data_IF_385323594395
#
_entry.id   IF_385323594395
#
_cell.length_a   1.000
_cell.length_b   1.000
_cell.length_c   1.000
_cell.angle_alpha   90.00
_cell.angle_beta   90.00
_cell.angle_gamma   90.00
#
_symmetry.space_group_name_H-M   'P 1'
#
loop_
_entity.id
_entity.type
_entity.pdbx_description
1 polymer ?
#
# COMPACT_ATOMS: atom_id res chain seq x y z
N UNK A 1 -0.88 30.72 -35.95
CA UNK A 1 -1.18 29.54 -36.62
C UNK A 1 -1.88 28.88 -35.11
N UNK A 2 -3.35 27.97 -35.94
CA UNK A 2 -4.65 28.33 -34.86
C UNK A 2 -4.54 27.16 -34.09
N UNK A 3 -4.38 27.44 -32.75
CA UNK A 3 -5.12 26.35 -31.77
C UNK A 3 -6.63 25.67 -31.81
N UNK A 4 -7.26 24.95 -32.54
CA UNK A 4 -8.10 24.49 -32.46
C UNK A 4 -8.36 23.15 -32.91
N UNK A 5 -9.52 22.29 -32.74
CA UNK A 5 -9.70 20.96 -32.44
C UNK A 5 -8.92 20.07 -31.97
N UNK A 6 -8.48 20.33 -30.94
CA UNK A 6 -8.67 19.07 -30.00
C UNK A 6 -10.03 19.24 -29.27
N UNK A 7 -10.69 18.88 -29.89
CA UNK A 7 -12.03 18.05 -29.56
C UNK A 7 -11.90 17.23 -28.17
N UNK A 8 -12.62 17.34 -27.12
CA UNK A 8 -13.22 16.10 -26.27
C UNK A 8 -13.74 15.22 -26.78
N UNK A 9 -13.31 14.31 -27.97
CA UNK A 9 -14.02 13.24 -28.89
C UNK A 9 -13.49 11.69 -28.57
N UNK A 10 -13.87 10.95 -28.59
CA UNK A 10 -13.37 9.67 -28.08
C UNK A 10 -13.18 9.10 -26.95
N UNK A 11 -14.07 9.01 -26.05
CA UNK A 11 -14.30 7.75 -24.84
C UNK A 11 -13.93 6.33 -26.07
N UNK A 12 -13.00 5.99 -25.57
CA UNK A 12 -13.37 4.36 -26.09
C UNK A 12 -14.54 3.18 -25.73
N UNK A 13 -15.04 2.48 -26.41
CA UNK A 13 -15.67 1.40 -25.51
C UNK A 13 -14.56 0.19 -25.54
N UNK A 14 -13.99 -0.15 -24.37
CA UNK A 14 -13.60 -1.82 -24.42
C UNK A 14 -14.91 -2.94 -24.53
N UNK A 15 -14.77 -3.15 -25.77
CA UNK A 15 -15.98 -4.27 -26.04
C UNK A 15 -15.66 -5.61 -25.34
N UNK A 16 -14.58 -6.02 -24.63
CA UNK A 16 -14.29 -6.90 -23.02
C UNK A 16 -14.79 -6.87 -22.20
N UNK A 17 -15.32 -5.36 -21.83
CA UNK A 17 -15.84 -5.23 -20.81
C UNK A 17 -17.01 -4.03 -20.46
N UNK A 18 -17.51 -3.83 -22.04
CA UNK A 18 -18.31 -3.16 -22.06
C UNK A 18 -18.58 -1.71 -20.63
N UNK A 19 -17.56 -1.01 -21.17
CA UNK A 19 -17.34 0.08 -20.19
C UNK A 19 -16.56 1.48 -21.06
N UNK A 20 -16.59 2.27 -21.06
CA UNK A 20 -15.66 3.48 -21.93
C UNK A 20 -14.69 4.06 -20.82
N UNK A 21 -13.72 4.51 -21.86
CA UNK A 21 -12.30 4.71 -21.90
C UNK A 21 -11.41 6.27 -22.01
N UNK A 22 -10.63 6.63 -20.94
CA UNK A 22 -10.59 8.06 -21.54
C UNK A 22 -9.16 8.09 -22.64
N UNK A 23 -9.06 8.87 -23.72
CA UNK A 23 -8.42 9.11 -24.42
C UNK A 23 -6.63 9.75 -24.00
N UNK A 24 -6.72 10.39 -22.81
CA UNK A 24 -5.60 11.06 -22.48
C UNK A 24 -4.51 9.70 -21.52
N UNK A 25 -5.26 8.53 -21.54
CA UNK A 25 -4.46 7.15 -20.68
C UNK A 25 -3.60 7.01 -22.10
N UNK A 26 -2.02 6.90 -21.74
CA UNK A 26 -1.26 6.33 -22.63
C UNK A 26 -1.62 5.33 -23.33
N UNK A 27 -1.50 5.19 -25.07
CA UNK A 27 -1.87 3.77 -24.88
C UNK A 27 -1.03 2.36 -24.83
N UNK A 28 -2.24 1.66 -24.47
CA UNK A 28 -1.26 0.02 -23.56
C UNK A 28 -0.15 -0.25 -23.86
N UNK A 29 1.01 -0.89 -23.39
CA UNK A 29 1.49 -1.80 -23.55
C UNK A 29 0.69 -2.87 -23.73
N UNK A 30 0.67 -4.38 -24.53
CA UNK A 30 -0.57 -5.10 -25.01
C UNK A 30 -0.67 -6.20 -23.80
N UNK A 31 -0.35 -5.99 -22.19
CA UNK A 31 -0.36 -6.64 -21.43
C UNK A 31 -0.95 -5.91 -20.40
N UNK A 32 -1.42 -4.62 -20.06
CA UNK A 32 -1.99 -4.22 -19.08
C UNK A 32 -3.29 -4.37 -19.30
N UNK A 33 -3.94 -5.41 -18.56
CA UNK A 33 -5.31 -5.63 -18.91
C UNK A 33 -6.51 -4.70 -18.11
N UNK A 34 -6.18 -3.28 -17.51
CA UNK A 34 -6.62 -2.74 -16.52
C UNK A 34 -7.27 -1.23 -17.63
N UNK A 35 -8.18 -1.45 -17.50
CA UNK A 35 -9.12 0.19 -18.67
C UNK A 35 -9.37 0.96 -17.16
N UNK A 36 -8.81 2.16 -17.35
CA UNK A 36 -9.44 3.11 -16.61
C UNK A 36 -11.24 3.44 -16.83
N UNK A 37 -11.81 2.40 -16.17
CA UNK A 37 -13.70 2.66 -15.99
C UNK A 37 -14.34 3.85 -15.10
N UNK A 38 -13.80 4.91 -16.62
CA UNK A 38 -14.30 6.14 -16.08
C UNK A 38 -15.80 6.19 -15.43
N UNK A 39 -16.19 6.04 -13.95
CA UNK A 39 -17.43 6.22 -13.87
C UNK A 39 -17.55 7.95 -13.30
N UNK A 40 -17.45 8.67 -14.72
CA UNK A 40 -17.48 10.11 -14.55
C UNK A 40 -18.97 10.73 -14.47
N UNK A 41 -19.60 9.22 -14.35
CA UNK A 41 -21.18 9.17 -13.88
C UNK A 41 -21.62 9.77 -12.04
N UNK A 42 -21.24 11.15 -11.89
CA UNK A 42 -22.01 11.39 -10.86
C UNK A 42 -21.99 13.44 -11.26
N UNK A 43 -20.59 13.85 -11.27
CA UNK A 43 -20.51 15.34 -11.72
C UNK A 43 -22.07 16.10 -11.35
N UNK A 44 -22.19 16.16 -12.46
CA UNK A 44 -23.55 16.64 -13.46
C UNK A 44 -24.45 16.18 -13.09
N UNK A 45 -24.96 15.05 -12.27
CA UNK A 45 -26.20 14.45 -11.69
C UNK A 45 -26.15 14.23 -10.11
N UNK A 46 -25.25 14.67 -9.50
CA UNK A 46 -25.07 14.64 -7.85
C UNK A 46 -25.99 15.31 -6.99
N UNK A 47 -26.68 16.56 -7.95
CA UNK A 47 -27.98 17.14 -7.85
C UNK A 47 -29.13 16.38 -7.65
N UNK A 48 -29.28 15.50 -8.27
CA UNK A 48 -30.16 14.27 -8.54
C UNK A 48 -29.91 13.45 -7.98
N UNK A 49 -28.68 12.90 -7.76
CA UNK A 49 -28.89 12.42 -6.23
C UNK A 49 -28.91 12.06 -5.25
N UNK A 50 -28.59 12.97 -5.29
CA UNK A 50 -28.84 13.34 -3.42
C UNK A 50 -30.11 14.16 -3.39
N UNK A 51 -30.74 14.66 -4.24
CA UNK A 51 -32.18 14.22 -3.68
C UNK A 51 -33.33 12.66 -3.71
N UNK A 52 -32.31 12.28 -4.59
CA UNK A 52 -32.98 10.89 -4.59
C UNK A 52 -32.66 9.80 -3.01
N UNK A 53 -31.24 10.21 -2.63
CA UNK A 53 -30.92 9.82 -1.33
C UNK A 53 -31.55 10.27 -0.13
N UNK A 54 -31.90 11.29 -0.16
CA UNK A 54 -32.66 12.04 0.86
C UNK A 54 -33.82 11.99 0.84
N UNK A 55 -34.55 11.96 -0.19
CA UNK A 55 -36.06 11.72 -0.33
C UNK A 55 -36.56 10.50 -0.38
N UNK A 56 -35.63 9.52 -1.26
CA UNK A 56 -36.00 8.36 -1.92
C UNK A 56 -36.71 8.37 -3.51
N UNK A 57 -37.26 7.72 -4.30
CA UNK A 57 -37.62 7.37 -5.34
C UNK A 57 -38.84 7.77 -5.21
N UNK A 58 -39.22 9.14 -5.60
CA UNK A 58 -40.60 9.52 -5.55
C UNK A 58 -41.43 9.67 -6.55
N UNK A 59 -43.03 10.10 -6.87
CA UNK A 59 -43.58 10.95 -7.93
C UNK A 59 -42.61 11.84 -8.85
N UNK A 60 -42.08 12.74 -8.00
CA UNK A 60 -41.08 13.74 -8.84
C UNK A 60 -40.29 13.32 -9.79
N UNK A 61 -39.88 12.34 -9.90
CA UNK A 61 -38.82 11.46 -9.84
C UNK A 61 -38.96 11.22 -11.58
N UNK A 62 -40.15 10.81 -11.80
CA UNK A 62 -41.23 10.70 -12.91
C UNK A 62 -41.42 11.92 -13.63
N UNK A 63 -42.03 12.92 -12.44
CA UNK A 63 -42.24 14.36 -13.30
C UNK A 63 -40.98 14.83 -14.18
N UNK A 64 -39.28 14.53 -13.57
CA UNK A 64 -38.52 15.29 -13.74
C UNK A 64 -37.93 14.29 -14.48
N UNK A 65 -37.82 13.12 -15.10
CA UNK A 65 -37.82 12.39 -16.67
C UNK A 65 -38.88 12.79 -17.74
N UNK A 66 -40.16 12.91 -17.48
CA UNK A 66 -41.11 12.95 -18.30
C UNK A 66 -40.98 14.44 -19.28
N UNK A 67 -40.02 15.65 -17.78
CA UNK A 67 -39.36 16.60 -18.32
C UNK A 67 -38.36 16.70 -18.90
N UNK A 68 -37.43 16.14 -19.12
CA UNK A 68 -36.35 15.76 -19.66
C UNK A 68 -36.69 15.49 -21.08
N UNK A 69 -37.28 14.53 -21.10
CA UNK A 69 -37.99 13.91 -22.53
C UNK A 69 -38.45 14.75 -23.32
N UNK A 70 -39.26 16.15 -22.87
CA UNK A 70 -40.08 17.16 -23.63
C UNK A 70 -39.24 17.88 -23.77
N UNK A 71 -38.25 17.87 -22.93
CA UNK A 71 -37.15 19.21 -23.44
C UNK A 71 -35.98 18.89 -24.01
N UNK A 72 -35.39 17.72 -24.35
CA UNK A 72 -34.51 17.09 -24.57
C UNK A 72 -32.95 16.87 -23.99
N UNK A 73 -33.24 16.81 -22.82
CA UNK A 73 -32.53 17.22 -21.78
C UNK A 73 -31.90 16.29 -21.14
N UNK A 74 -30.15 16.27 -20.75
CA UNK A 74 -29.90 15.05 -20.06
C UNK A 74 -29.61 15.78 -18.32
N UNK A 75 -30.58 16.69 -18.17
CA UNK A 75 -30.41 17.55 -16.70
C UNK A 75 -29.04 17.31 -16.63
N UNK A 76 -27.76 17.44 -16.99
CA UNK A 76 -26.92 17.68 -16.59
C UNK A 76 -26.86 19.45 -15.97
N UNK A 77 -26.03 19.02 -14.86
CA UNK A 77 -26.33 20.65 -14.12
C UNK A 77 -25.27 21.60 -14.51
N UNK A 78 -24.67 21.60 -15.43
CA UNK A 78 -23.97 22.68 -16.45
C UNK A 78 -24.87 23.06 -17.66
N UNK A 79 -25.84 21.87 -17.85
CA UNK A 79 -26.58 22.32 -18.96
C UNK A 79 -28.03 22.75 -18.72
N UNK A 80 -27.97 23.09 -17.61
CA UNK A 80 -29.48 23.62 -17.01
C UNK A 80 -29.47 25.18 -17.13
N UNK A 81 -30.45 25.71 -17.87
CA UNK A 81 -30.50 27.03 -17.93
C UNK A 81 -31.34 27.36 -17.09
N UNK A 82 -31.55 28.91 -16.71
CA UNK A 82 -32.07 29.69 -15.57
C UNK A 82 -33.79 28.95 -15.74
N UNK A 83 -34.35 28.89 -16.88
CA UNK A 83 -35.63 28.17 -17.39
C UNK A 83 -35.62 27.25 -16.76
N UNK A 84 -34.58 26.16 -17.35
CA UNK A 84 -35.08 24.45 -17.11
C UNK A 84 -34.76 24.40 -15.54
N UNK A 85 -33.64 25.37 -14.77
CA UNK A 85 -33.69 25.37 -13.02
C UNK A 85 -35.18 26.20 -12.77
N UNK A 86 -35.55 26.62 -13.14
CA UNK A 86 -37.39 27.38 -12.70
C UNK A 86 -38.28 26.06 -13.06
N UNK A 87 -38.32 25.37 -13.85
CA UNK A 87 -38.92 24.27 -14.37
C UNK A 87 -38.98 23.38 -13.34
N UNK A 88 -37.68 23.00 -12.92
CA UNK A 88 -37.70 21.60 -12.08
C UNK A 88 -37.94 22.46 -10.71
N UNK A 89 -37.63 23.30 -10.48
CA UNK A 89 -37.77 23.81 -8.95
C UNK A 89 -39.03 24.12 -8.59
N UNK A 90 -40.19 24.13 -10.05
CA UNK A 90 -41.68 24.10 -9.56
C UNK A 90 -42.16 22.68 -9.83
N UNK A 91 -41.74 21.65 -10.06
CA UNK A 91 -41.74 20.16 -10.37
C UNK A 91 -41.43 19.96 -8.64
N UNK A 92 -40.18 20.52 -8.04
CA UNK A 92 -39.79 19.77 -6.60
C UNK A 92 -40.40 20.39 -5.78
N UNK A 93 -40.79 21.62 -5.61
CA UNK A 93 -41.67 22.12 -4.78
C UNK A 93 -42.66 22.00 -4.96
N UNK A 94 -43.82 21.03 -5.21
CA UNK A 94 -45.08 20.19 -5.13
C UNK A 94 -45.01 19.25 -3.80
N UNK A 95 -43.27 18.65 -3.89
CA UNK A 95 -43.55 17.80 -2.87
C UNK A 95 -42.50 18.48 -1.67
N UNK A 96 -41.89 19.40 -2.26
CA UNK A 96 -41.23 19.89 -0.58
C UNK A 96 -39.72 19.72 -0.71
N UNK A 97 -39.64 19.31 -1.87
CA UNK A 97 -38.12 19.26 -1.91
C UNK A 97 -37.38 20.30 -2.78
N UNK A 98 -36.21 20.20 -1.47
CA UNK A 98 -35.01 21.80 -2.44
C UNK A 98 -34.79 21.24 -3.37
N UNK A 99 -34.74 22.41 -4.41
CA UNK A 99 -33.37 22.43 -5.35
C UNK A 99 -32.41 22.47 -4.85
N UNK A 100 -31.54 21.80 -5.36
CA UNK A 100 -29.53 22.59 -4.90
C UNK A 100 -28.57 22.38 -5.51
N UNK A 101 -28.03 22.93 -6.47
CA UNK A 101 -26.83 22.73 -7.62
C UNK A 101 -26.01 22.18 -6.58
N UNK A 102 -25.39 21.11 -7.24
CA UNK A 102 -24.05 20.27 -6.67
C UNK A 102 -22.73 20.88 -7.34
N UNK A 103 -22.67 21.39 -8.17
CA UNK A 103 -21.09 22.00 -8.90
C UNK A 103 -20.47 22.69 -8.32
N UNK A 104 -19.43 21.90 -7.37
CA UNK A 104 -18.85 22.67 -6.45
C UNK A 104 -17.25 22.13 -6.81
N UNK A 105 -16.68 23.64 -7.09
CA UNK A 105 -15.21 24.08 -7.34
C UNK A 105 -14.16 23.19 -6.89
N UNK A 106 -14.68 22.91 -5.69
CA UNK A 106 -13.96 22.39 -4.20
C UNK A 106 -13.97 20.44 -4.46
N UNK A 107 -14.54 20.04 -5.05
CA UNK A 107 -15.03 19.08 -5.63
C UNK A 107 -13.68 17.42 -5.50
N UNK A 108 -14.25 16.45 -4.81
CA UNK A 108 -13.08 15.87 -4.37
C UNK A 108 -13.30 14.77 -3.95
N UNK A 109 -13.33 13.61 -5.01
CA UNK A 109 -13.73 12.19 -4.95
C UNK A 109 -13.85 11.24 -3.87
N UNK A 110 -13.01 11.38 -3.20
CA UNK A 110 -12.19 10.98 -1.96
C UNK A 110 -13.31 11.29 -0.41
N UNK A 111 -13.67 12.04 -0.46
CA UNK A 111 -15.27 12.58 0.01
C UNK A 111 -16.52 12.03 -0.52
N UNK A 112 -16.28 10.89 -0.95
CA UNK A 112 -17.90 10.26 -1.91
C UNK A 112 -17.48 8.80 -2.05
N UNK A 113 -16.99 8.68 -1.51
CA UNK A 113 -16.15 6.71 -1.53
C UNK A 113 -17.47 5.94 -1.70
N UNK A 114 -18.51 6.22 -0.76
CA UNK A 114 -19.82 5.45 -0.36
C UNK A 114 -20.43 5.50 -1.89
N UNK A 115 -20.62 6.60 -2.33
CA UNK A 115 -21.15 6.61 -3.39
C UNK A 115 -20.70 6.36 -5.24
N UNK A 116 -19.18 6.13 -4.72
CA UNK A 116 -18.58 5.72 -5.88
C UNK A 116 -18.28 4.23 -5.49
N UNK A 117 -18.49 3.52 -4.67
CA UNK A 117 -18.24 2.10 -4.75
C UNK A 117 -19.71 1.48 -5.04
N UNK A 118 -20.87 2.35 -4.41
CA UNK A 118 -22.63 1.85 -5.04
C UNK A 118 -22.16 1.93 -6.31
N UNK A 119 -21.67 3.10 -7.40
CA UNK A 119 -21.77 3.51 -8.72
C UNK A 119 -20.96 1.96 -9.61
N UNK A 120 -20.39 1.08 -8.71
CA UNK A 120 -19.99 0.09 -9.42
C UNK A 120 -20.28 -1.32 -9.80
N UNK A 121 -21.65 -1.08 -8.91
CA UNK A 121 -22.83 -2.33 -9.31
C UNK A 121 -23.72 -1.63 -10.73
N UNK A 122 -23.40 -2.42 -11.92
CA UNK A 122 -23.97 -1.96 -13.42
C UNK A 122 -25.34 -1.96 -13.73
N UNK A 123 -25.75 -2.29 -12.21
CA UNK A 123 -27.54 -2.12 -11.90
C UNK A 123 -28.14 -1.08 -11.06
N UNK A 124 -26.86 -0.84 -10.11
CA UNK A 124 -27.20 0.43 -8.92
C UNK A 124 -28.51 1.27 -9.89
N UNK A 125 -29.02 2.39 -9.05
CA UNK A 125 -29.79 3.49 -9.34
C UNK A 125 -29.69 4.47 -10.41
N UNK A 126 -28.27 4.78 -9.91
CA UNK A 126 -27.22 6.17 -10.39
C UNK A 126 -27.41 5.88 -12.04
N UNK A 127 -26.61 4.39 -12.32
CA UNK A 127 -26.61 4.03 -13.76
C UNK A 127 -28.05 4.16 -14.21
N UNK A 128 -28.74 3.22 -13.78
CA UNK A 128 -30.19 3.12 -14.04
C UNK A 128 -30.78 4.46 -14.83
N UNK A 129 -30.34 5.46 -13.82
CA UNK A 129 -30.93 6.91 -14.00
C UNK A 129 -29.88 7.82 -15.21
N UNK A 130 -28.81 7.64 -15.25
CA UNK A 130 -27.95 8.42 -16.26
C UNK A 130 -28.42 7.70 -17.46
N UNK A 131 -28.92 6.87 -17.80
CA UNK A 131 -29.17 5.88 -18.85
C UNK A 131 -30.22 6.18 -19.89
N UNK A 132 -31.34 6.42 -18.53
CA UNK A 132 -32.72 6.71 -19.01
C UNK A 132 -33.01 8.30 -19.01
N UNK A 133 -31.84 9.36 -18.89
CA UNK A 133 -31.89 10.71 -18.92
C UNK A 133 -31.36 11.12 -20.24
N UNK A 134 -30.19 9.71 -20.70
CA UNK A 134 -29.63 10.14 -21.91
C UNK A 134 -30.71 9.61 -22.96
N UNK A 135 -31.22 8.57 -22.65
CA UNK A 135 -32.32 8.28 -23.54
C UNK A 135 -33.48 9.53 -23.89
N UNK A 136 -33.78 10.25 -22.71
CA UNK A 136 -34.44 11.26 -23.01
C UNK A 136 -34.13 12.54 -23.82
N UNK A 137 -32.74 12.81 -23.61
CA UNK A 137 -32.35 13.88 -24.37
C UNK A 137 -32.13 13.30 -25.78
N UNK A 138 -32.26 12.41 -26.66
CA UNK A 138 -32.54 11.83 -27.58
C UNK A 138 -34.09 11.38 -28.47
N UNK A 139 -35.04 11.49 -26.93
CA UNK A 139 -36.09 11.12 -28.02
C UNK A 139 -36.91 9.89 -27.82
N UNK A 140 -35.83 9.10 -26.78
CA UNK A 140 -35.59 7.75 -27.32
C UNK A 140 -36.29 6.79 -26.14
N UNK A 141 -36.68 7.62 -25.20
CA UNK A 141 -37.12 7.33 -23.87
C UNK A 141 -38.38 6.41 -24.26
N UNK A 142 -39.41 7.34 -24.43
CA UNK A 142 -40.84 6.52 -24.78
C UNK A 142 -40.97 5.95 -25.95
N UNK A 143 -39.70 5.30 -27.06
CA UNK A 143 -40.09 5.13 -28.19
C UNK A 143 -39.79 3.47 -27.96
N UNK A 144 -38.61 3.40 -26.47
CA UNK A 144 -37.94 2.14 -26.20
C UNK A 144 -38.30 1.54 -25.04
N UNK A 145 -39.59 2.36 -23.85
CA UNK A 145 -39.58 1.80 -22.60
C UNK A 145 -41.13 2.56 -22.45
N UNK A 146 -42.17 1.93 -22.33
CA UNK A 146 -43.54 2.76 -21.79
C UNK A 146 -43.34 2.82 -20.78
N UNK A 147 -44.79 4.38 -20.76
CA UNK A 147 -45.40 4.69 -19.36
C UNK A 147 -45.25 3.80 -18.11
N UNK A 148 -46.16 2.68 -18.51
CA UNK A 148 -45.79 1.41 -17.03
C UNK A 148 -44.67 1.28 -16.88
N UNK A 149 -43.67 0.67 -17.84
CA UNK A 149 -42.46 0.32 -17.26
C UNK A 149 -41.40 1.62 -16.49
N UNK A 150 -41.63 2.64 -17.35
CA UNK A 150 -41.15 4.18 -16.53
C UNK A 150 -41.39 3.78 -14.99
N UNK A 151 -42.57 3.66 -14.95
CA UNK A 151 -43.47 3.63 -13.59
C UNK A 151 -42.73 2.36 -12.62
N UNK A 152 -42.40 1.08 -12.77
CA UNK A 152 -41.76 0.10 -12.58
C UNK A 152 -39.85 0.69 -12.35
N UNK A 153 -39.53 1.11 -13.57
CA UNK A 153 -38.39 2.18 -12.79
C UNK A 153 -39.20 3.37 -12.38
N UNK A 154 -38.55 4.03 -11.36
CA UNK A 154 -38.59 4.84 -10.60
C UNK A 154 -39.39 4.39 -9.24
N UNK A 155 -40.38 3.62 -9.57
CA UNK A 155 -40.82 2.40 -8.67
C UNK A 155 -39.99 1.23 -7.86
N UNK A 156 -38.83 1.79 -8.21
CA UNK A 156 -37.59 0.58 -8.03
C UNK A 156 -37.34 -0.36 -6.61
N UNK A 157 -38.83 -1.06 -6.76
CA UNK A 157 -38.65 -2.44 -5.63
C UNK A 157 -38.00 -3.64 -6.69
N UNK A 158 -37.80 -3.65 -8.19
CA UNK A 158 -37.17 -4.89 -8.40
C UNK A 158 -35.48 -4.18 -9.43
N UNK A 159 -34.79 -4.78 -9.05
CA UNK A 159 -33.31 -4.90 -9.43
C UNK A 159 -33.68 -4.92 -10.76
N UNK A 160 -33.64 -4.48 -12.30
CA UNK A 160 -33.66 -4.66 -13.28
C UNK A 160 -32.59 -4.00 -13.97
N UNK A 161 -32.08 -4.59 -15.03
CA UNK A 161 -30.67 -4.13 -15.91
C UNK A 161 -31.30 -3.31 -17.09
N UNK A 162 -32.05 -2.27 -16.99
CA UNK A 162 -32.97 -1.81 -17.90
C UNK A 162 -32.19 -1.34 -19.52
N UNK A 163 -31.04 -1.29 -19.45
CA UNK A 163 -29.81 -0.23 -20.37
C UNK A 163 -29.02 -1.15 -21.54
N UNK A 164 -28.45 -1.87 -20.90
CA UNK A 164 -26.72 -2.27 -21.68
C UNK A 164 -27.13 -2.51 -23.03
N UNK A 165 -28.40 -3.22 -23.55
CA UNK A 165 -28.83 -2.96 -24.98
C UNK A 165 -29.31 -1.56 -25.57
N UNK A 166 -30.12 -1.00 -25.27
CA UNK A 166 -31.00 0.00 -25.51
C UNK A 166 -29.79 1.32 -25.37
N UNK A 167 -29.25 1.40 -24.72
CA UNK A 167 -27.83 2.76 -24.86
C UNK A 167 -26.99 2.35 -26.27
N UNK A 168 -26.39 1.10 -26.46
CA UNK A 168 -26.00 0.69 -27.05
C UNK A 168 -26.21 1.27 -28.54
N UNK A 169 -27.66 0.95 -28.45
CA UNK A 169 -28.00 1.26 -29.92
C UNK A 169 -28.28 2.88 -30.30
N UNK A 170 -28.40 3.86 -28.99
CA UNK A 170 -28.81 4.78 -29.28
C UNK A 170 -27.36 5.46 -29.97
N UNK A 171 -26.23 5.17 -29.30
CA UNK A 171 -24.91 5.25 -29.38
C UNK A 171 -24.52 4.54 -30.55
N UNK A 172 -24.78 3.55 -31.62
CA UNK A 172 -24.44 3.02 -32.50
C UNK A 172 -25.16 3.79 -33.50
N UNK A 173 -26.46 4.51 -33.79
CA UNK A 173 -26.73 5.53 -34.47
C UNK A 173 -26.27 6.31 -34.96
N UNK A 174 -25.68 7.12 -33.74
CA UNK A 174 -25.31 8.70 -33.46
C UNK A 174 -23.95 8.52 -33.84
N UNK A 175 -23.29 7.44 -34.23
CA UNK A 175 -21.58 7.11 -34.57
C UNK A 175 -21.90 7.13 -36.62
N UNK A 176 -23.39 6.37 -36.76
CA UNK A 176 -23.71 6.84 -38.14
C UNK A 176 -23.87 8.09 -38.47
N UNK A 177 -24.59 9.00 -37.83
CA UNK A 177 -25.42 9.69 -38.23
C UNK A 177 -24.36 11.57 -37.84
N UNK A 178 -23.18 10.91 -37.36
CA UNK A 178 -22.20 12.33 -37.54
C UNK A 178 -22.59 13.69 -36.28
N UNK A 179 -23.42 12.75 -35.20
CA UNK A 179 -24.29 14.08 -34.48
C UNK A 179 -22.82 14.53 -32.98
N UNK A 180 -22.66 16.10 -33.36
CA UNK A 180 -22.08 16.20 -32.29
C UNK A 180 -22.54 16.37 -30.62
N UNK A 181 -21.12 16.43 -29.72
CA UNK A 181 -21.91 16.06 -28.33
C UNK A 181 -21.43 17.21 -27.33
N UNK A 182 -22.36 17.96 -26.87
CA UNK A 182 -21.95 19.34 -26.03
C UNK A 182 -21.06 19.57 -25.32
N UNK A 183 -20.02 20.21 -25.61
CA UNK A 183 -18.35 20.64 -24.98
C UNK A 183 -18.73 20.68 -23.27
N UNK A 184 -18.27 19.64 -23.08
CA UNK A 184 -17.75 20.16 -21.49
C UNK A 184 -16.94 21.44 -21.02
N UNK A 185 -17.71 21.91 -20.02
CA UNK A 185 -16.94 23.07 -19.63
C UNK A 185 -15.57 23.13 -18.81
N UNK A 186 -14.52 23.95 -19.13
CA UNK A 186 -13.15 23.66 -18.98
C UNK A 186 -12.64 23.65 -17.65
N UNK A 187 -14.10 24.76 -17.14
CA UNK A 187 -13.50 23.92 -14.88
C UNK A 187 -13.93 22.84 -14.44
N UNK A 188 -14.68 22.30 -15.36
CA UNK A 188 -15.41 20.69 -15.09
C UNK A 188 -14.24 20.06 -15.36
N UNK A 189 -13.60 20.26 -16.74
CA UNK A 189 -12.19 19.41 -16.98
C UNK A 189 -11.15 19.15 -15.90
N UNK A 190 -10.89 20.47 -15.90
CA UNK A 190 -9.94 20.62 -14.48
C UNK A 190 -10.18 20.33 -12.97
N UNK A 191 -11.52 20.26 -12.46
CA UNK A 191 -12.22 19.56 -11.50
C UNK A 191 -11.67 17.77 -12.17
N UNK A 192 -12.14 17.40 -12.80
CA UNK A 192 -11.63 15.73 -13.46
C UNK A 192 -10.19 15.95 -13.28
N UNK A 193 -9.16 16.27 -13.81
CA UNK A 193 -8.15 16.28 -13.87
C UNK A 193 -8.26 16.14 -12.19
N UNK A 194 -7.74 16.87 -11.65
CA UNK A 194 -7.95 16.96 -10.23
C UNK A 194 -8.07 15.83 -9.73
N UNK A 195 -9.00 15.10 -10.03
CA UNK A 195 -9.57 13.35 -9.18
C UNK A 195 -9.33 12.63 -10.44
N UNK A 196 -8.60 12.83 -11.28
CA UNK A 196 -7.73 11.37 -12.06
C UNK A 196 -6.80 11.10 -11.04
N UNK A 197 -5.98 11.89 -10.44
CA UNK A 197 -5.09 11.28 -10.09
C UNK A 197 -4.75 10.32 -9.55
N UNK A 198 -3.72 9.26 -9.29
CA UNK A 198 -3.73 7.54 -7.87
C UNK A 198 -3.65 8.64 -7.04
N UNK A 199 -4.17 7.83 -5.75
CA UNK A 199 -4.02 8.04 -4.51
C UNK A 199 -4.13 6.52 -3.67
N UNK A 200 -3.67 6.82 -2.65
CA UNK A 200 -3.57 5.86 -1.59
C UNK A 200 -4.09 6.60 0.00
N UNK A 201 -4.93 5.16 0.33
CA UNK A 201 -5.50 5.14 1.55
C UNK A 201 -4.20 4.97 2.69
N UNK A 202 -4.10 6.16 3.73
CA UNK A 202 -3.38 5.87 4.92
C UNK A 202 -3.60 4.65 5.75
N UNK A 203 -2.32 3.18 5.23
CA UNK A 203 -2.72 2.69 6.05
C UNK A 203 -1.64 3.05 7.48
N UNK A 204 -2.56 2.08 8.42
CA UNK A 204 -2.15 2.32 9.68
C UNK A 204 -0.67 1.27 9.75
N UNK A 205 0.35 1.56 10.64
CA UNK A 205 1.42 0.87 10.89
C UNK A 205 1.21 -0.50 11.48
N UNK A 206 1.16 -1.72 11.25
CA UNK A 206 0.92 -2.83 12.26
C UNK A 206 1.33 -2.82 13.43
N UNK A 207 3.27 -2.63 13.82
CA UNK A 207 3.50 -2.46 14.74
C UNK A 207 3.99 -1.22 15.60
N UNK A 208 3.75 -1.34 16.65
CA UNK A 208 4.19 -0.02 17.79
C UNK A 208 4.98 -0.42 18.28
N UNK A 209 6.05 0.17 18.47
CA UNK A 209 7.57 -0.77 19.58
C UNK A 209 6.76 -0.50 21.05
N UNK A 210 7.27 -0.81 22.33
CA UNK A 210 7.37 -0.39 23.65
C UNK A 210 9.25 0.09 23.94
N UNK A 211 9.32 1.05 23.15
CA UNK A 211 10.68 1.34 23.20
C UNK A 211 11.74 1.08 24.18
N UNK A 212 11.15 1.42 25.27
CA UNK A 212 11.79 1.11 26.61
C UNK A 212 12.05 0.08 27.43
N UNK A 213 10.99 -0.53 26.96
CA UNK A 213 11.16 -2.25 27.34
C UNK A 213 11.77 -3.15 26.46
N UNK A 214 12.28 -2.85 25.04
CA UNK A 214 12.47 -3.26 24.07
C UNK A 214 14.40 -3.06 24.77
N UNK A 215 14.33 -1.48 25.06
CA UNK A 215 15.71 -0.81 25.09
C UNK A 215 16.84 -1.49 26.32
N UNK A 216 15.95 -1.34 27.54
CA UNK A 216 16.08 -1.74 28.34
C UNK A 216 16.74 -3.32 28.98
N UNK A 217 15.51 -4.14 28.44
CA UNK A 217 15.86 -5.56 28.29
C UNK A 217 17.45 -5.83 27.38
N UNK A 218 17.48 -5.00 26.59
CA UNK A 218 18.86 -4.93 25.77
C UNK A 218 20.01 -4.74 26.11
N UNK A 219 20.44 -3.19 27.11
CA UNK A 219 20.79 -3.03 27.74
C UNK A 219 21.29 -3.84 28.57
N UNK A 220 20.46 -4.18 29.64
CA UNK A 220 20.71 -5.33 30.73
C UNK A 220 21.89 -5.93 29.96
N UNK A 221 21.63 -6.81 28.96
CA UNK A 221 22.53 -7.91 28.75
C UNK A 221 23.81 -7.53 27.86
N UNK A 222 23.57 -6.31 27.26
CA UNK A 222 24.63 -5.77 27.06
C UNK A 222 25.89 -5.17 28.08
N UNK A 223 24.87 -4.95 29.13
CA UNK A 223 25.94 -4.43 29.69
C UNK A 223 26.31 -5.74 30.72
N UNK A 224 25.72 -6.37 31.22
CA UNK A 224 25.86 -8.18 32.14
C UNK A 224 27.54 -8.69 31.23
N UNK A 225 27.00 -8.71 29.91
CA UNK A 225 28.21 -9.61 29.16
C UNK A 225 29.63 -8.58 28.83
N UNK A 226 28.98 -7.20 28.46
CA UNK A 226 30.44 -6.49 28.58
C UNK A 226 31.17 -5.83 29.81
N UNK A 227 30.60 -6.10 31.57
CA UNK A 227 31.18 -6.37 32.10
C UNK A 227 32.58 -7.55 32.61
N UNK A 228 32.06 -8.75 31.91
CA UNK A 228 32.40 -9.78 32.54
C UNK A 228 33.38 -10.53 30.83
N UNK A 229 33.41 -9.21 29.35
CA UNK A 229 33.10 -10.26 28.40
C UNK A 229 35.07 -10.66 28.62
N UNK A 230 36.05 -9.99 29.45
CA UNK A 230 37.05 -10.79 29.28
C UNK A 230 37.50 -12.12 29.99
N UNK A 231 36.40 -12.88 31.00
CA UNK A 231 36.75 -13.49 31.49
C UNK A 231 35.70 -14.54 30.94
N UNK A 232 35.03 -14.67 29.45
CA UNK A 232 34.28 -15.88 28.83
C UNK A 232 35.57 -16.09 27.32
N UNK A 233 35.29 -17.34 27.30
CA UNK A 233 36.32 -18.15 26.47
C UNK A 233 36.36 -17.73 25.29
N UNK A 234 37.21 -17.59 24.23
CA UNK A 234 37.06 -17.17 22.69
C UNK A 234 36.07 -17.66 21.95
N UNK A 235 36.10 -18.65 21.90
CA UNK A 235 34.81 -19.58 21.49
C UNK A 235 33.65 -19.29 22.07
N UNK A 236 33.11 -19.06 23.17
CA UNK A 236 31.93 -18.57 23.26
C UNK A 236 31.43 -17.17 23.14
N UNK A 237 32.84 -16.60 23.14
CA UNK A 237 32.90 -14.93 22.71
C UNK A 237 32.62 -14.77 21.52
N UNK A 238 32.37 -16.05 20.57
CA UNK A 238 32.28 -16.00 18.94
C UNK A 238 30.73 -15.88 18.87
N UNK A 239 29.91 -16.84 19.77
CA UNK A 239 28.62 -17.11 19.60
C UNK A 239 27.83 -16.14 19.87
N UNK A 240 28.30 -15.26 21.47
CA UNK A 240 28.04 -14.43 21.59
C UNK A 240 27.77 -13.06 20.97
N UNK A 241 29.19 -12.70 20.12
CA UNK A 241 29.30 -11.49 19.05
C UNK A 241 28.28 -11.72 18.09
N UNK A 242 27.59 -12.66 17.62
CA UNK A 242 26.40 -12.78 16.70
C UNK A 242 25.25 -12.42 17.39
N UNK A 243 25.18 -13.09 18.47
CA UNK A 243 23.67 -12.40 19.27
C UNK A 243 23.68 -11.13 19.70
N UNK A 244 24.58 -10.41 20.17
CA UNK A 244 24.51 -9.25 20.22
C UNK A 244 24.75 -8.58 19.14
N UNK A 245 25.37 -8.61 18.04
CA UNK A 245 25.01 -8.06 16.90
C UNK A 245 23.37 -7.95 16.33
N UNK A 246 22.82 -9.34 17.00
CA UNK A 246 21.94 -9.59 16.20
C UNK A 246 20.75 -8.43 17.44
N UNK A 247 21.16 -8.30 18.33
CA UNK A 247 20.89 -7.56 19.73
C UNK A 247 20.86 -6.32 19.50
N UNK A 248 21.60 -6.00 18.72
CA UNK A 248 22.19 -4.31 18.18
C UNK A 248 21.25 -3.69 16.90
N UNK A 249 20.94 -4.72 16.09
CA UNK A 249 20.19 -4.58 15.06
C UNK A 249 19.02 -4.78 15.30
N UNK A 250 18.33 -5.31 16.51
CA UNK A 250 17.02 -4.78 17.28
C UNK A 250 16.51 -3.31 17.29
N UNK A 251 17.67 -3.38 18.48
CA UNK A 251 17.61 -1.82 19.19
C UNK A 251 18.12 -0.43 18.46
N UNK A 252 18.42 -0.60 16.99
CA UNK A 252 18.64 0.16 15.74
C UNK A 252 17.37 0.50 14.98
N UNK A 253 16.74 -0.53 14.72
CA UNK A 253 15.53 -0.58 14.01
C UNK A 253 14.32 -0.46 14.56
N UNK A 254 14.24 -0.44 15.98
CA UNK A 254 13.09 -0.24 16.97
C UNK A 254 12.79 0.99 17.25
N UNK A 255 13.49 2.18 17.33
CA UNK A 255 13.50 3.43 17.32
C UNK A 255 12.84 4.27 16.47
N UNK A 256 12.47 3.43 15.38
CA UNK A 256 11.70 3.83 13.71
C UNK A 256 11.12 2.91 13.61
N UNK A 257 9.70 3.68 13.11
CA UNK A 257 8.41 2.52 13.21
C UNK A 257 8.17 2.58 12.00
N UNK A 258 8.97 2.88 10.97
CA UNK A 258 8.75 2.77 9.74
C UNK A 258 9.82 1.92 9.18
N UNK A 259 10.95 1.85 9.85
CA UNK A 259 12.10 0.85 9.76
C UNK A 259 11.76 -0.64 10.50
N UNK A 260 10.66 -0.76 11.21
CA UNK A 260 10.41 -1.38 12.20
C UNK A 260 9.24 -2.27 11.33
N UNK A 261 8.54 -1.67 10.60
CA UNK A 261 7.03 -2.05 9.59
C UNK A 261 7.20 -2.39 8.41
N UNK A 262 8.99 -1.35 7.63
CA UNK A 262 8.69 -1.38 6.69
C UNK A 262 10.18 -2.39 5.94
N UNK A 263 10.56 -1.82 4.60
CA UNK A 263 11.89 -2.62 4.10
C UNK A 263 13.19 -3.02 4.91
N UNK A 264 13.35 -2.04 5.78
CA UNK A 264 14.69 -2.66 6.71
C UNK A 264 14.76 -3.80 7.59
N UNK A 265 13.10 -4.06 8.12
CA UNK A 265 12.33 -5.14 8.77
C UNK A 265 13.15 -6.60 8.23
N UNK A 266 12.85 -6.69 7.10
CA UNK A 266 13.04 -7.65 6.32
C UNK A 266 14.84 -7.57 6.16
N UNK A 267 15.53 -7.04 5.93
CA UNK A 267 17.08 -7.33 5.65
C UNK A 267 17.31 -7.30 7.72
N UNK A 268 17.16 -6.71 8.29
CA UNK A 268 17.43 -7.33 9.59
C UNK A 268 16.64 -8.89 9.78
N UNK A 269 15.65 -9.40 9.58
CA UNK A 269 15.20 -10.69 9.59
C UNK A 269 15.96 -11.78 9.00
N UNK A 270 16.38 -11.39 7.41
CA UNK A 270 17.38 -11.85 7.42
C UNK A 270 18.98 -12.25 7.82
N UNK A 271 19.19 -11.27 8.60
CA UNK A 271 20.58 -11.08 8.78
C UNK A 271 20.75 -12.19 10.31
N UNK A 272 19.26 -11.86 10.76
CA UNK A 272 19.04 -12.50 12.27
C UNK A 272 19.29 -13.72 11.98
N UNK A 273 18.39 -14.42 11.23
CA UNK A 273 18.30 -15.87 10.52
C UNK A 273 19.88 -16.49 10.64
N UNK A 274 20.40 -15.95 9.70
CA UNK A 274 21.67 -16.01 9.22
C UNK A 274 22.67 -16.32 10.67
N UNK A 275 22.73 -15.29 11.74
CA UNK A 275 23.54 -15.47 12.74
C UNK A 275 22.91 -16.81 13.58
N UNK A 276 21.31 -16.91 13.67
CA UNK A 276 20.51 -18.30 14.44
C UNK A 276 21.00 -19.40 13.32
N UNK A 277 21.25 -19.93 11.94
CA UNK A 277 21.90 -20.87 12.25
C UNK A 277 23.30 -21.04 11.86
N UNK A 278 23.52 -19.61 11.69
CA UNK A 278 25.41 -20.00 12.05
C UNK A 278 25.66 -20.28 12.83
N UNK A 279 25.25 -19.77 14.16
CA UNK A 279 25.41 -20.54 15.43
C UNK A 279 25.34 -21.95 15.73
N UNK A 280 24.31 -22.26 15.45
CA UNK A 280 23.84 -23.70 14.81
C UNK A 280 24.55 -24.29 14.83
N UNK A 281 24.99 -24.46 13.35
CA UNK A 281 26.11 -25.08 12.60
C UNK A 281 27.27 -25.52 13.72
N UNK A 282 28.00 -23.97 14.02
CA UNK A 282 29.13 -24.12 14.35
C UNK A 282 29.26 -24.62 15.59
N UNK A 283 28.06 -24.76 16.52
CA UNK A 283 28.07 -25.86 17.54
C UNK A 283 28.02 -26.92 17.05
N UNK A 284 26.76 -27.35 16.08
CA UNK A 284 26.59 -28.71 15.85
C UNK A 284 28.26 -29.96 15.47
N UNK A 285 28.46 -28.91 14.65
CA UNK A 285 30.05 -29.22 14.02
C UNK A 285 30.84 -29.27 14.73
N UNK A 286 30.91 -28.33 15.97
CA UNK A 286 32.35 -28.27 16.35
C UNK A 286 33.60 -27.26 16.08
N UNK A 287 32.88 -26.50 15.14
CA UNK A 287 33.58 -25.31 14.00
C UNK A 287 34.27 -23.84 14.92
N UNK A 288 33.83 -23.70 15.70
CA UNK A 288 33.88 -22.47 16.36
C UNK A 288 34.94 -21.62 16.39
N UNK A 289 36.44 -22.19 16.75
CA UNK A 289 37.25 -21.55 16.36
C UNK A 289 38.26 -21.76 15.23
N UNK A 290 37.78 -22.65 14.72
CA UNK A 290 38.00 -22.60 13.15
C UNK A 290 37.92 -21.21 12.27
N UNK A 291 36.22 -21.05 12.57
CA UNK A 291 35.62 -20.23 12.18
C UNK A 291 36.33 -18.42 12.73
N UNK A 292 36.43 -18.87 13.92
CA UNK A 292 36.90 -17.59 14.60
C UNK A 292 38.29 -17.30 13.77
N UNK A 293 39.39 -17.91 13.60
CA UNK A 293 40.69 -18.08 13.00
C UNK A 293 40.33 -17.46 11.71
N UNK A 294 39.32 -17.62 10.41
CA UNK A 294 38.99 -17.24 9.54
C UNK A 294 38.16 -16.02 9.19
N UNK A 295 37.49 -15.70 10.27
CA UNK A 295 36.74 -14.07 10.42
C UNK A 295 38.20 -13.38 10.49
N UNK A 296 39.12 -13.76 11.70
CA UNK A 296 40.06 -12.92 12.19
C UNK A 296 41.00 -12.54 10.89
N UNK A 297 41.39 -13.61 10.07
CA UNK A 297 41.98 -13.26 8.89
C UNK A 297 41.46 -12.93 7.79
N UNK A 298 40.14 -12.36 7.44
CA UNK A 298 39.43 -11.90 6.90
C UNK A 298 38.99 -10.53 7.36
N UNK A 299 39.28 -10.23 8.98
CA UNK A 299 39.32 -9.13 9.28
C UNK A 299 40.34 -8.31 8.89
N UNK A 300 42.16 -8.85 8.98
CA UNK A 300 43.26 -8.53 8.81
C UNK A 300 43.13 -8.24 7.41
N UNK A 301 42.74 -8.87 6.44
CA UNK A 301 42.78 -8.43 4.97
C UNK A 301 41.34 -7.08 4.99
N UNK A 302 40.54 -7.45 5.49
CA UNK A 302 39.75 -5.91 5.26
C UNK A 302 40.21 -4.88 5.77
N UNK A 303 40.66 -4.40 6.80
CA UNK A 303 41.42 -3.93 7.25
C UNK A 303 42.60 -3.34 6.53
N UNK A 304 43.68 -3.71 5.67
CA UNK A 304 44.68 -3.93 5.08
C UNK A 304 44.25 -3.35 3.56
N UNK A 305 43.35 -3.68 3.25
CA UNK A 305 42.45 -3.07 2.16
C UNK A 305 41.81 -1.70 2.13
N UNK A 306 41.79 -1.40 3.43
CA UNK A 306 41.11 0.05 3.88
C UNK A 306 42.09 0.81 4.41
N UNK A 307 43.49 0.87 4.66
CA UNK A 307 44.70 1.53 4.88
C UNK A 307 44.82 2.49 4.33
N UNK A 308 44.49 1.64 3.20
CA UNK A 308 45.50 2.45 2.25
C UNK A 308 44.05 3.73 1.09
N UNK A 309 43.62 4.11 1.47
CA UNK A 309 42.63 4.53 1.46
C UNK A 309 41.94 5.96 2.40
N UNK A 310 42.49 7.14 1.57
CA UNK A 310 42.44 8.26 2.63
C UNK A 310 41.51 9.45 3.51
N UNK A 311 40.65 8.45 3.14
CA UNK A 311 39.06 9.14 3.99
C UNK A 311 38.70 8.00 5.29
N UNK A 312 39.69 6.45 5.40
CA UNK A 312 39.23 6.16 6.50
C UNK A 312 39.86 6.55 7.76
N UNK A 313 39.16 6.88 8.50
CA UNK A 313 39.57 7.60 10.27
C UNK A 313 39.33 6.02 10.71
N UNK A 314 41.20 5.94 11.25
CA UNK A 314 41.48 5.29 12.33
C UNK A 314 40.83 3.70 12.63
N UNK A 315 41.02 2.77 11.75
CA UNK A 315 40.93 1.55 12.45
C UNK A 315 42.04 0.90 12.86
N UNK A 316 43.36 1.83 13.37
CA UNK A 316 43.95 1.45 13.87
C UNK A 316 44.31 0.69 15.44
N UNK A 317 42.77 1.34 16.40
CA UNK A 317 42.55 0.33 17.48
C UNK A 317 42.27 -0.53 17.43
N UNK A 318 41.89 -0.79 15.97
CA UNK A 318 41.05 -2.56 15.20
C UNK A 318 42.50 -3.41 14.95
N UNK A 319 43.26 -2.83 15.12
CA UNK A 319 44.96 -3.02 14.53
C UNK A 319 45.56 -3.68 15.43
N UNK A 320 45.24 -2.59 16.70
CA UNK A 320 46.03 -2.92 17.84
C UNK A 320 45.86 -4.17 18.88
N UNK A 321 44.41 -4.54 18.67
CA UNK A 321 44.18 -5.51 19.54
C UNK A 321 44.62 -7.04 18.30
N UNK A 322 44.77 -7.03 17.85
CA UNK A 322 44.95 -8.07 16.46
C UNK A 322 46.96 -8.15 16.14
N UNK A 323 47.50 -7.22 16.85
CA UNK A 323 48.59 -7.17 16.84
C UNK A 323 49.84 -8.45 17.26
N UNK A 324 49.03 -9.77 17.34
CA UNK A 324 49.57 -11.11 18.08
C UNK A 324 50.90 -11.50 17.34
N UNK A 325 51.69 -10.79 15.79
CA UNK A 325 52.68 -11.25 15.27
C UNK A 325 52.19 -11.15 13.68
N UNK A 326 53.21 -10.55 12.73
CA UNK A 326 53.58 -10.47 12.26
C UNK A 326 52.41 -10.75 10.51
N UNK A 327 52.17 -9.72 9.94
CA UNK A 327 51.71 -9.46 8.52
C UNK A 327 52.25 -10.51 7.24
N UNK A 328 52.35 -11.74 7.52
CA UNK A 328 51.97 -12.38 6.65
C UNK A 328 51.18 -12.57 5.58
N UNK A 329 51.23 -12.57 4.22
CA UNK A 329 50.22 -12.56 3.54
C UNK A 329 49.13 -13.81 3.44
N UNK A 330 48.71 -14.12 4.12
CA UNK A 330 47.44 -15.31 4.13
C UNK A 330 46.60 -15.39 3.07
N UNK A 331 46.29 -16.97 2.33
CA UNK A 331 45.91 -17.18 1.09
C UNK A 331 44.46 -17.43 1.70
N UNK A 332 43.54 -17.01 1.73
CA UNK A 332 42.55 -16.63 1.63
C UNK A 332 41.55 -17.29 0.83
N UNK A 333 40.91 -18.62 0.76
CA UNK A 333 40.53 -19.75 -0.18
C UNK A 333 38.82 -19.04 -0.28
N UNK A 334 38.15 -18.40 -0.72
CA UNK A 334 37.08 -18.68 -0.92
C UNK A 334 36.10 -17.90 0.25
N UNK A 335 34.85 -18.34 0.08
CA UNK A 335 33.92 -18.21 1.85
C UNK A 335 33.70 -19.32 2.33
N UNK A 336 33.70 -19.23 3.84
CA UNK A 336 33.55 -20.53 4.75
C UNK A 336 32.40 -20.88 4.88
N UNK A 337 30.96 -20.91 4.47
CA UNK A 337 29.99 -21.03 4.50
C UNK A 337 29.93 -21.45 3.15
N UNK A 338 30.25 -22.75 2.29
CA UNK A 338 29.75 -23.17 1.02
C UNK A 338 29.03 -23.29 0.44
N UNK A 339 28.52 -23.85 0.94
CA UNK A 339 26.59 -23.71 1.12
C UNK A 339 25.47 -23.16 0.52
N UNK A 340 24.77 -22.90 0.12
CA UNK A 340 23.71 -22.06 0.08
C UNK A 340 22.83 -22.13 1.33
N UNK A 341 22.60 -20.74 2.11
CA UNK A 341 21.97 -21.28 3.60
C UNK A 341 20.75 -21.91 3.59
N UNK A 342 20.07 -22.51 2.41
CA UNK A 342 18.76 -23.37 2.46
C UNK A 342 19.49 -24.97 2.78
N UNK A 343 20.53 -24.97 2.08
CA UNK A 343 21.11 -26.32 2.13
C UNK A 343 21.58 -26.55 3.69
N UNK A 344 22.64 -25.55 4.62
CA UNK A 344 22.57 -25.42 5.62
C UNK A 344 21.36 -25.50 6.60
N UNK A 345 20.29 -24.74 6.37
CA UNK A 345 18.87 -24.99 6.99
C UNK A 345 18.25 -26.69 6.88
N UNK A 346 18.57 -26.84 6.15
CA UNK A 346 17.91 -28.36 5.95
C UNK A 346 18.93 -29.45 6.58
N UNK A 347 20.34 -29.51 6.62
CA UNK A 347 21.08 -29.86 7.25
C UNK A 347 20.79 -29.57 8.62
N UNK A 348 20.38 -28.66 9.21
CA UNK A 348 20.40 -28.37 10.96
C UNK A 348 18.86 -28.78 11.83
N UNK A 349 18.10 -28.66 10.57
CA UNK A 349 16.68 -29.27 10.82
C UNK A 349 15.79 -27.80 11.08
N UNK A 350 16.15 -26.67 10.54
CA UNK A 350 15.61 -25.28 10.29
C UNK A 350 14.93 -25.27 8.94
N UNK A 351 14.37 -26.09 8.25
CA UNK A 351 14.03 -25.54 6.78
C UNK A 351 12.58 -24.83 6.72
N UNK A 352 11.70 -25.06 7.99
CA UNK A 352 10.28 -24.19 7.99
C UNK A 352 10.85 -22.95 8.53
N UNK A 353 11.63 -22.84 9.21
CA UNK A 353 12.31 -21.28 9.86
C UNK A 353 12.85 -20.68 8.71
N UNK A 354 13.80 -21.45 7.81
CA UNK A 354 14.30 -20.90 6.54
C UNK A 354 12.76 -20.48 5.19
N UNK A 355 11.99 -21.48 5.73
CA UNK A 355 10.82 -20.71 4.42
C UNK A 355 10.28 -19.39 4.69
N UNK A 356 10.32 -19.25 6.10
CA UNK A 356 9.25 -18.88 7.11
C UNK A 356 10.25 -17.43 6.97
N UNK A 357 11.89 -17.12 7.48
CA UNK A 357 12.23 -16.14 8.07
C UNK A 357 12.84 -15.59 6.96
N UNK A 358 13.31 -16.39 5.91
CA UNK A 358 14.82 -16.44 4.66
C UNK A 358 13.88 -15.92 3.34
N UNK A 359 13.71 -17.28 3.25
CA UNK A 359 13.43 -17.03 1.06
C UNK A 359 12.39 -15.59 1.00
N UNK A 360 11.78 -15.35 1.70
CA UNK A 360 10.48 -14.05 1.29
C UNK A 360 11.40 -12.74 1.61
N UNK A 361 12.39 -13.03 2.91
CA UNK A 361 13.00 -11.62 2.95
C UNK A 361 14.65 -10.97 1.92
N UNK A 362 14.85 -12.64 1.89
CA UNK A 362 16.26 -12.69 0.64
C UNK A 362 15.73 -11.58 -0.61
N UNK A 363 14.60 -11.87 -1.09
CA UNK A 363 14.17 -11.10 -2.34
C UNK A 363 14.42 -9.45 -1.71
N UNK A 364 14.36 -8.65 -1.08
CA UNK A 364 14.26 -7.19 -0.10
C UNK A 364 15.88 -6.88 -0.97
N UNK A 365 17.04 -7.95 -0.19
CA UNK A 365 18.41 -7.42 -0.49
C UNK A 365 18.83 -7.07 -1.81
N UNK A 366 18.31 -7.70 -2.99
CA UNK A 366 18.43 -7.67 -4.29
C UNK A 366 17.58 -6.83 -5.08
N UNK A 367 16.61 -6.15 -4.13
CA UNK A 367 15.37 -5.28 -4.83
C UNK A 367 14.86 -5.94 -5.87
N UNK A 368 13.96 -7.24 -5.60
CA UNK A 368 13.69 -8.69 -7.08
C UNK A 368 12.08 -7.31 -7.13
N UNK A 369 11.68 -7.89 -7.67
CA UNK A 369 10.10 -7.64 -8.32
C UNK A 369 9.46 -7.85 -7.48
N UNK A 370 9.51 -9.29 -6.50
CA UNK A 370 8.92 -9.70 -5.68
C UNK A 370 8.78 -8.45 -4.06
N UNK A 371 10.04 -8.00 -4.38
CA UNK A 371 10.17 -6.89 -3.03
C UNK A 371 9.63 -5.67 -3.30
N UNK A 372 9.75 -5.09 -4.69
CA UNK A 372 9.29 -3.86 -4.92
C UNK A 372 7.77 -4.02 -5.24
N UNK A 373 6.90 -5.11 -5.47
CA UNK A 373 5.75 -5.31 -5.22
C UNK A 373 5.02 -5.13 -3.90
N UNK A 374 5.71 -6.02 -2.75
CA UNK A 374 5.77 -6.23 -1.82
C UNK A 374 6.03 -4.77 -0.45
N UNK A 375 7.15 -4.36 -1.19
CA UNK A 375 7.82 -2.80 -0.24
C UNK A 375 7.15 -1.39 -0.49
N UNK A 376 6.88 -1.65 -2.23
CA UNK A 376 6.42 -0.25 -1.89
C UNK A 376 5.51 0.33 -3.01
N UNK A 377 4.81 -0.96 -3.24
CA UNK A 377 3.61 -0.81 -4.23
C UNK A 377 2.32 -1.41 -3.22
N UNK A 378 1.00 -0.50 -3.50
CA UNK A 378 0.25 -0.83 -2.99
C UNK A 378 -1.04 -0.36 -4.04
N UNK A 379 -2.60 -0.74 -3.66
CA UNK A 379 -3.42 -0.90 -4.44
C UNK A 379 -4.19 0.57 -4.25
N UNK A 380 -4.54 1.03 -5.38
CA UNK A 380 -4.77 2.47 -6.05
C UNK A 380 -6.10 2.55 -5.34
N UNK A 381 -5.88 3.15 -4.02
CA UNK A 381 -7.53 4.21 -3.77
C UNK A 381 -8.88 4.52 -4.57
N UNK A 382 -7.75 5.29 -5.43
CA UNK A 382 -8.84 6.08 -6.65
C UNK A 382 -9.38 5.20 -7.53
N UNK A 383 -11.39 5.03 -6.80
CA UNK A 383 -12.38 3.94 -7.67
C UNK A 383 -12.17 3.56 -8.79
N UNK A 384 -11.52 4.39 -10.02
CA UNK A 384 -11.93 4.90 -10.97
C UNK A 384 -10.81 4.26 -11.96
N UNK A 385 -9.36 3.68 -10.82
CA UNK A 385 -8.56 3.18 -11.07
C UNK A 385 -8.26 1.86 -11.25
N UNK A 386 -9.50 0.90 -11.24
CA UNK A 386 -9.91 -0.56 -11.16
C UNK A 386 -8.76 -1.46 -9.84
N UNK A 387 -8.78 -0.68 -9.30
CA UNK A 387 -8.09 -1.46 -8.04
C UNK A 387 -6.56 -1.52 -8.48
N UNK A 388 -6.05 -1.15 -9.31
CA UNK A 388 -4.48 -1.32 -10.07
C UNK A 388 -3.72 -0.87 -8.90
N UNK A 389 -2.04 -1.32 -9.07
CA UNK A 389 -0.88 -1.02 -8.04
C UNK A 389 -0.66 0.19 -8.92
N UNK A 390 -0.54 0.90 -7.65
CA UNK A 390 0.50 2.09 -7.48
C UNK A 390 1.32 2.71 -6.23
N UNK A 391 2.13 3.55 -6.44
CA UNK A 391 3.33 3.34 -5.21
C UNK A 391 2.52 4.44 -3.86
N UNK A 392 3.07 3.37 -2.75
CA UNK A 392 2.70 3.45 -1.68
C UNK A 392 3.79 4.70 -1.12
N UNK A 393 3.40 6.24 -0.78
CA UNK A 393 4.43 7.01 -0.09
C UNK A 393 4.65 6.79 1.26
N UNK A 394 3.92 6.09 2.28
CA UNK A 394 4.28 6.03 3.46
C UNK A 394 4.49 4.76 4.45
N UNK A 395 5.05 3.36 3.44
CA UNK A 395 5.30 2.15 3.69
C UNK A 395 4.70 1.18 3.40
N UNK A 396 5.25 -0.42 3.58
CA UNK A 396 4.87 -1.16 3.24
C UNK A 396 3.56 -1.30 3.83
N UNK A 397 2.43 -2.30 3.36
CA UNK A 397 1.59 -2.81 3.94
C UNK A 397 1.51 -4.08 4.03
N UNK A 398 2.52 -4.78 3.32
CA UNK A 398 2.82 -6.40 2.97
C UNK A 398 3.90 -6.99 4.02
N UNK A 399 4.98 -6.29 4.15
CA UNK A 399 6.17 -6.88 5.14
C UNK A 399 5.36 -7.16 6.51
N UNK A 400 5.71 -8.39 7.17
CA UNK A 400 4.86 -8.84 8.49
C UNK A 400 6.36 -9.46 9.33
N UNK A 401 7.42 -8.56 9.99
CA UNK A 401 8.84 -9.04 9.77
C UNK A 401 9.10 -8.55 11.52
N UNK A 402 8.58 -7.34 11.84
CA UNK A 402 8.66 -7.14 13.31
C UNK A 402 8.42 -8.17 14.21
N UNK A 403 7.81 -8.81 14.06
CA UNK A 403 7.09 -9.99 14.97
C UNK A 403 8.10 -11.28 15.04
N UNK A 404 8.47 -11.87 13.97
CA UNK A 404 9.56 -12.79 13.40
C UNK A 404 11.26 -12.46 13.64
N UNK A 405 11.43 -11.14 13.78
CA UNK A 405 12.80 -10.85 14.31
C UNK A 405 13.26 -11.24 15.94
N UNK A 406 11.99 -10.89 16.73
CA UNK A 406 11.96 -11.38 17.92
C UNK A 406 11.78 -12.91 18.24
N UNK A 407 10.93 -13.70 17.14
CA UNK A 407 10.94 -15.48 17.12
C UNK A 407 11.78 -15.68 16.91
N UNK A 408 12.89 -14.72 15.76
CA UNK A 408 14.28 -15.60 15.74
C UNK A 408 15.33 -15.16 16.87
N UNK A 409 15.36 -14.10 17.16
CA UNK A 409 15.98 -13.79 18.60
C UNK A 409 15.74 -14.98 20.21
N UNK A 410 14.72 -15.14 20.30
CA UNK A 410 14.05 -16.16 20.83
C UNK A 410 14.76 -17.75 20.99
N UNK A 411 14.66 -18.10 19.83
CA UNK A 411 15.36 -19.14 19.30
C UNK A 411 16.98 -18.75 19.10
N UNK A 412 17.63 -18.19 19.32
CA UNK A 412 18.90 -17.52 19.37
C UNK A 412 19.30 -17.95 20.64
N UNK A 413 18.74 -17.11 21.45
CA UNK A 413 18.39 -17.26 22.86
C UNK A 413 18.40 -19.26 22.97
N UNK A 414 17.71 -20.13 23.11
CA UNK A 414 17.49 -21.04 22.82
C UNK A 414 18.84 -22.08 22.58
N UNK A 415 19.55 -21.77 21.43
CA UNK A 415 20.44 -22.48 21.03
C UNK A 415 21.61 -22.24 22.09
N UNK A 416 21.46 -20.68 23.02
CA UNK A 416 22.77 -20.20 23.75
C UNK A 416 22.57 -20.83 24.60
N UNK A 417 21.69 -20.67 25.63
CA UNK A 417 21.41 -21.21 26.86
C UNK A 417 21.27 -23.05 26.85
N UNK A 418 21.29 -23.62 26.04
CA UNK A 418 21.39 -24.92 25.69
C UNK A 418 23.09 -25.28 25.60
N UNK A 419 23.76 -24.54 24.85
CA UNK A 419 24.94 -24.42 24.55
C UNK A 419 26.27 -24.28 25.64
N UNK A 420 25.94 -23.63 26.58
CA UNK A 420 26.24 -23.12 27.64
C UNK A 420 25.63 -23.65 29.26
N UNK A 421 24.97 -24.28 28.99
CA UNK A 421 23.75 -25.14 29.99
C UNK A 421 24.06 -24.24 31.46
N UNK A 422 23.33 -23.15 31.20
CA UNK A 422 22.75 -21.87 31.79
C UNK A 422 21.73 -20.95 31.29
N UNK A 423 21.03 -20.12 32.22
CA UNK A 423 20.28 -19.27 31.30
C UNK A 423 21.02 -18.02 31.06
N UNK A 424 21.13 -17.50 30.00
CA UNK A 424 22.54 -16.52 29.13
C UNK A 424 21.45 -15.03 29.68
N UNK A 425 20.21 -15.48 28.74
CA UNK A 425 19.08 -14.19 28.46
C UNK A 425 17.85 -15.01 28.85
N UNK A 426 16.86 -13.77 29.41
CA UNK A 426 15.45 -14.66 29.33
C UNK A 426 14.46 -14.39 28.30
N UNK A 427 13.74 -14.61 27.49
CA UNK A 427 13.59 -14.64 26.01
C UNK A 427 12.72 -13.41 26.92
N UNK A 428 12.37 -12.89 25.24
CA UNK A 428 11.31 -11.37 25.43
C UNK A 428 10.12 -12.23 25.13
N UNK A 429 9.20 -10.97 25.38
CA UNK A 429 8.10 -11.25 25.92
C UNK A 429 6.81 -11.09 24.54
N UNK A 430 7.02 -11.72 23.11
CA UNK A 430 6.29 -10.75 22.20
C UNK A 430 4.77 -10.07 23.07
N UNK A 431 4.08 -10.08 24.05
CA UNK A 431 3.22 -9.50 23.90
C UNK A 431 3.59 -8.45 24.97
N UNK A 432 4.89 -8.10 25.43
CA UNK A 432 5.20 -6.74 25.84
C UNK A 432 5.90 -6.16 25.06
N UNK A 433 6.53 -6.55 23.93
CA UNK A 433 7.27 -5.83 22.72
C UNK A 433 6.28 -4.48 21.98
N UNK A 434 5.16 -5.20 21.88
CA UNK A 434 4.20 -3.78 20.99
C UNK A 434 2.86 -3.54 21.86
N UNK A 435 3.03 -2.22 21.38
CA UNK A 435 1.55 -1.73 22.03
C UNK A 435 0.58 -2.27 21.49
N UNK A 436 -0.72 -2.75 21.93
CA UNK A 436 -2.06 -3.09 21.05
C UNK A 436 -2.91 -2.11 20.29
N UNK A 437 -2.71 -0.82 20.82
CA UNK A 437 -3.47 -0.09 20.16
C UNK A 437 -2.49 1.11 19.91
N UNK A 438 -3.00 2.27 18.74
CA UNK A 438 -2.04 3.06 18.07
C UNK A 438 -2.30 4.63 19.16
N UNK A 439 -3.40 4.68 20.03
CA UNK A 439 -3.61 5.31 20.65
C UNK A 439 -2.64 5.74 22.29
N UNK A 440 -2.05 4.24 22.52
CA UNK A 440 -1.40 3.92 23.66
C UNK A 440 0.16 4.06 23.44
N UNK A 441 0.47 3.83 21.97
CA UNK A 441 1.77 4.05 21.63
C UNK A 441 2.04 6.26 21.22
N UNK A 442 0.83 6.60 21.09
CA UNK A 442 1.07 8.01 20.65
C UNK A 442 0.62 8.77 22.58
N UNK A 443 0.72 8.52 23.04
CA UNK A 443 0.35 8.53 24.48
C UNK A 443 1.85 8.44 25.25
N UNK A 444 2.03 7.30 25.32
CA UNK A 444 3.57 6.81 25.16
C UNK A 444 4.60 7.98 24.55
N UNK A 445 4.86 8.41 23.30
CA UNK A 445 5.32 8.94 22.75
C UNK A 445 5.52 10.21 23.02
N UNK A 446 4.26 10.73 23.47
CA UNK A 446 4.01 12.07 24.49
C UNK A 446 4.61 11.91 25.38
N UNK A 447 4.90 11.22 26.36
CA UNK A 447 4.81 11.36 27.66
C UNK A 447 6.59 11.45 27.12
N UNK A 448 6.71 10.77 26.71
CA UNK A 448 8.70 11.09 26.34
C UNK A 448 9.26 11.97 25.64
N UNK A 449 8.28 12.70 24.77
CA UNK A 449 9.04 14.06 24.40
C UNK A 449 8.74 15.25 25.45
N UNK A 450 7.41 15.07 26.34
CA UNK A 450 7.64 16.27 27.48
C UNK A 450 8.64 15.26 28.82
N UNK A 451 8.92 14.34 28.83
CA UNK A 451 10.07 14.33 29.73
C UNK A 451 11.60 14.99 28.93
N UNK A 452 11.88 15.15 27.87
CA UNK A 452 12.96 14.80 27.47
C UNK A 452 12.99 16.65 26.83
N UNK A 453 11.88 17.57 27.37
CA UNK A 453 11.69 18.64 27.36
C UNK A 453 12.48 19.29 28.59
N UNK A 454 13.72 20.28 28.01
CA UNK A 454 14.82 20.89 29.44
C UNK A 454 13.32 21.76 29.96
N UNK A 455 13.41 22.32 31.53
CA UNK A 455 12.92 23.41 32.31
C UNK A 455 14.07 24.65 31.65
#
# INVERSE_FOLDING_TARGET
MSYSNKLIKEFRIDNSKKAFVHPLFPNKHEKSEEALNIYLLTLGHLWLYKIVEENGNNIYLNEIIKYAEKRELTLFEWELTEENKKDILDILSKYHIPFIMYLDESFELSKHDKIVRQSKDKEHLYHTLTRVLLLAKYHYLFQLISENELKKIVNWEDKQAVINATFLGVWMIKRQNGIEITPIPDFLVKIVEKNMSCYTESARLRYYPQIDYILNNISDVESELSENWYLIPDDSQVLLSKFLYSLRLIKEISINPIGLNGILSTFVTRTLFDNLWQSKYLITENKINEYRVFALDRMRLHVVKRSDMPEVNNIDELLTEIEGGVFDPIPINGDYFTKSAREYAIQLGLKDEYDKYYEYNSEFIHASLTAVYSGIMCRCSNPEHNMHLTINPRGSNYIDCAKHIFEIVNMHIDILNAYFDYEICAKFNLQQIFFNKYSDYKEFVRKVQSSNTPE
#
